data_IF_093157385830
#
_entry.id   IF_093157385830
#
_cell.length_a   1.000
_cell.length_b   1.000
_cell.length_c   1.000
_cell.angle_alpha   90.00
_cell.angle_beta   90.00
_cell.angle_gamma   90.00
#
_symmetry.space_group_name_H-M   'P 1'
#
loop_
_entity.id
_entity.type
_entity.pdbx_description
1 polymer ?
#
# COMPACT_ATOMS: atom_id res chain seq x y z
N UNK A 1 16.03 6.08 -9.21
CA UNK A 1 14.77 5.94 -9.52
C UNK A 1 14.20 4.77 -8.88
N UNK A 2 12.94 4.72 -8.01
CA UNK A 2 12.47 3.84 -6.84
C UNK A 2 11.45 3.24 -8.44
N UNK A 3 11.68 2.02 -7.93
CA UNK A 3 10.91 0.47 -8.89
C UNK A 3 10.15 -0.27 -7.75
N UNK A 4 8.79 -0.68 -7.91
CA UNK A 4 7.89 -1.31 -6.77
C UNK A 4 7.59 -2.24 -7.75
N UNK A 5 7.92 -3.44 -7.38
CA UNK A 5 8.08 -4.81 -7.76
C UNK A 5 7.04 -5.97 -6.73
N UNK A 6 6.31 -6.29 -7.42
CA UNK A 6 5.26 -7.27 -6.76
C UNK A 6 6.32 -8.78 -6.70
N UNK A 7 5.48 -9.44 -5.28
CA UNK A 7 6.08 -10.58 -5.31
C UNK A 7 5.00 -11.49 -3.97
N UNK A 8 5.15 -12.74 -4.91
CA UNK A 8 4.12 -13.60 -4.42
C UNK A 8 5.22 -14.99 -3.42
N UNK A 9 4.86 -15.50 -2.52
CA UNK A 9 6.07 -16.29 -0.86
C UNK A 9 5.04 -16.72 -0.81
N UNK A 10 4.73 -18.01 -1.31
CA UNK A 10 3.86 -18.83 -0.63
C UNK A 10 2.42 -18.45 -0.53
N UNK A 11 1.80 -18.07 0.36
CA UNK A 11 0.10 -17.87 0.44
C UNK A 11 0.47 -16.14 0.36
N UNK A 12 1.40 -15.73 0.57
CA UNK A 12 2.08 -14.48 1.21
C UNK A 12 2.13 -13.56 -0.26
N UNK A 13 1.37 -12.29 -0.64
CA UNK A 13 1.46 -11.57 -1.82
C UNK A 13 2.14 -9.90 -0.89
N UNK A 14 3.06 -9.30 -1.49
CA UNK A 14 3.79 -8.38 -1.08
C UNK A 14 4.12 -7.65 -2.59
N UNK A 15 4.94 -6.26 -2.06
CA UNK A 15 5.28 -5.07 -2.80
C UNK A 15 6.76 -4.83 -2.50
N UNK A 16 7.83 -4.62 -2.96
CA UNK A 16 8.96 -4.40 -2.65
C UNK A 16 9.28 -3.08 -3.13
N UNK A 17 10.35 -2.02 -2.90
CA UNK A 17 10.67 -0.99 -3.27
C UNK A 17 12.26 -1.22 -3.15
N UNK A 18 12.47 -0.79 -4.39
CA UNK A 18 14.23 -0.45 -4.93
C UNK A 18 14.52 0.82 -5.50
N UNK A 19 15.54 0.85 -4.76
CA UNK A 19 16.33 2.01 -5.12
C UNK A 19 17.66 1.95 -5.98
N UNK A 20 17.28 1.51 -7.44
CA UNK A 20 18.39 0.89 -8.18
C UNK A 20 18.48 -0.48 -7.54
N UNK A 21 19.46 -1.11 -7.21
CA UNK A 21 19.64 -2.17 -6.44
C UNK A 21 19.63 -2.09 -5.39
N UNK A 22 19.27 -1.52 -4.44
CA UNK A 22 18.77 -1.47 -2.93
C UNK A 22 17.73 -1.32 -2.78
N UNK A 23 17.24 -3.09 -2.13
CA UNK A 23 16.09 -2.44 -1.12
C UNK A 23 15.72 -1.22 -0.60
N UNK A 24 14.93 -0.38 -0.90
CA UNK A 24 14.52 0.36 0.11
C UNK A 24 13.07 0.22 1.00
N UNK A 25 12.09 -0.55 0.55
CA UNK A 25 10.95 -1.29 1.66
C UNK A 25 10.25 -2.67 0.75
N UNK A 26 9.48 -2.82 1.91
CA UNK A 26 8.96 -3.72 1.40
C UNK A 26 7.55 -3.82 2.75
N UNK A 27 6.48 -4.64 1.97
CA UNK A 27 4.99 -4.51 2.61
C UNK A 27 4.30 -5.91 2.32
N UNK A 28 3.96 -6.27 3.09
CA UNK A 28 3.00 -7.49 2.56
C UNK A 28 1.56 -7.25 2.78
N UNK A 29 0.75 -8.24 1.89
CA UNK A 29 -0.99 -7.84 2.20
C UNK A 29 -1.66 -9.05 1.88
N UNK A 30 -2.78 -8.97 2.05
CA UNK A 30 -3.71 -10.31 2.01
C UNK A 30 -4.97 -9.93 1.08
N UNK A 31 -5.49 -10.75 0.53
CA UNK A 31 -6.90 -10.34 -0.39
C UNK A 31 -7.96 -11.72 -0.25
N UNK A 32 -8.97 -10.61 -0.28
CA UNK A 32 -10.10 -11.29 0.32
C UNK A 32 -11.67 -10.64 0.19
N UNK A 33 -11.81 -11.21 -1.28
CA UNK A 33 -13.38 -10.51 -1.66
C UNK A 33 -12.93 -9.01 -2.45
N UNK A 34 -13.11 -8.28 -1.65
CA UNK A 34 -13.38 -6.84 -2.35
C UNK A 34 -12.50 -5.93 -1.15
N UNK A 35 -11.78 -7.01 -0.57
CA UNK A 35 -10.94 -6.34 0.53
C UNK A 35 -9.74 -6.97 0.34
N UNK A 36 -8.61 -5.76 0.47
CA UNK A 36 -6.83 -6.09 0.70
C UNK A 36 -6.82 -5.43 2.21
N UNK A 37 -5.67 -6.09 2.76
CA UNK A 37 -5.43 -6.33 4.01
C UNK A 37 -3.64 -5.63 3.93
N UNK A 38 -3.46 -5.17 4.44
CA UNK A 38 -1.83 -4.89 5.06
C UNK A 38 -1.52 -5.55 6.25
N UNK A 39 -0.56 -6.70 6.02
CA UNK A 39 -0.43 -7.64 7.26
C UNK A 39 1.07 -6.96 7.53
N UNK A 40 2.02 -6.58 6.76
CA UNK A 40 3.01 -5.82 7.51
C UNK A 40 3.77 -4.36 6.26
N UNK A 41 4.23 -3.96 7.15
CA UNK A 41 4.93 -2.78 6.11
C UNK A 41 6.47 -2.33 6.99
N UNK A 42 7.76 -2.79 6.07
CA UNK A 42 8.82 -2.16 6.55
C UNK A 42 9.22 -1.59 5.72
N UNK A 43 9.38 0.01 5.95
CA UNK A 43 9.79 0.97 5.33
C UNK A 43 10.49 2.41 5.44
N UNK A 44 11.39 2.88 6.11
CA UNK A 44 11.88 4.06 6.56
C UNK A 44 11.58 5.45 6.36
N UNK A 45 11.35 5.32 4.67
CA UNK A 45 10.95 6.81 4.34
C UNK A 45 9.64 6.56 3.81
N UNK A 46 9.60 7.98 4.38
CA UNK A 46 7.46 7.98 4.12
C UNK A 46 7.23 8.33 2.50
N UNK A 47 7.94 8.54 2.08
CA UNK A 47 7.29 9.40 0.42
C UNK A 47 7.51 7.78 -0.21
N UNK A 48 8.65 6.73 -0.04
CA UNK A 48 8.77 5.02 -0.31
C UNK A 48 7.69 4.76 -0.24
N UNK A 49 7.34 4.79 1.48
CA UNK A 49 5.95 4.35 1.51
C UNK A 49 4.69 4.48 1.26
N UNK A 50 4.59 5.55 0.69
CA UNK A 50 3.29 6.25 0.26
C UNK A 50 3.15 5.45 -0.93
N UNK A 51 4.50 4.99 -1.81
CA UNK A 51 4.53 4.35 -2.85
C UNK A 51 4.27 3.26 -3.28
N UNK A 52 4.83 2.86 -2.01
CA UNK A 52 4.50 1.11 -1.99
C UNK A 52 3.58 0.99 -1.83
N UNK A 53 2.66 1.60 -0.43
CA UNK A 53 1.42 1.25 -0.77
C UNK A 53 0.12 1.80 -1.64
N UNK A 54 0.83 2.74 -2.55
CA UNK A 54 -0.24 2.88 -3.78
C UNK A 54 0.14 1.24 -5.01
N UNK A 55 1.00 1.34 -5.29
CA UNK A 55 1.67 0.32 -6.01
C UNK A 55 1.22 -1.18 -5.45
N UNK A 56 0.73 -1.51 -4.10
CA UNK A 56 0.10 -2.29 -3.44
C UNK A 56 -1.44 -2.51 -3.75
N UNK A 57 -1.88 -1.34 -3.78
CA UNK A 57 -3.25 -1.27 -3.58
C UNK A 57 -3.85 -1.08 -4.98
N UNK A 58 -2.35 -0.81 -6.31
CA UNK A 58 -3.34 -0.93 -7.29
C UNK A 58 -3.30 -2.35 -7.80
N UNK A 59 -2.08 -3.04 -7.75
CA UNK A 59 -2.24 -4.13 -7.57
C UNK A 59 -3.39 -5.32 -7.15
N UNK A 60 -3.83 -5.09 -6.16
CA UNK A 60 -5.02 -5.59 -5.72
C UNK A 60 -6.06 -5.27 -6.05
N UNK A 61 -6.40 -4.14 -6.87
CA UNK A 61 -7.66 -3.46 -7.48
C UNK A 61 -7.68 -3.87 -9.13
N UNK A 62 -6.33 -4.47 -9.19
CA UNK A 62 -6.60 -5.41 -10.55
C UNK A 62 -6.65 -7.05 -10.55
N UNK A 63 -7.12 -7.01 -9.11
CA UNK A 63 -7.64 -8.68 -8.75
C UNK A 63 -8.41 -8.39 -8.13
N UNK A 64 -9.61 -6.94 -7.84
CA UNK A 64 -11.02 -7.22 -7.89
C UNK A 64 -11.59 -6.37 -6.04
N UNK A 65 -10.11 -6.36 -5.25
CA UNK A 65 -10.26 -5.48 -4.37
C UNK A 65 -10.61 -4.04 -4.57
N UNK A 66 -11.09 -3.36 -3.84
CA UNK A 66 -11.72 -2.02 -3.94
C UNK A 66 -11.67 -1.34 -2.42
N UNK A 67 -11.68 -2.50 -1.29
CA UNK A 67 -11.32 -1.36 0.09
C UNK A 67 -10.21 -2.03 0.44
N UNK A 68 -9.26 -1.39 0.89
CA UNK A 68 -8.01 -1.13 1.94
C UNK A 68 -7.98 -1.20 2.91
N UNK A 69 -7.50 -2.01 3.68
CA UNK A 69 -7.31 -1.72 5.26
C UNK A 69 -6.10 -2.05 5.67
N UNK A 70 -5.67 -1.46 7.09
CA UNK A 70 -4.55 -1.32 7.30
C UNK A 70 -4.76 -1.70 9.00
N UNK A 71 -4.00 -2.25 9.78
CA UNK A 71 -3.56 -2.01 11.54
C UNK A 71 -3.46 -0.72 11.86
N UNK A 72 -4.05 -0.44 13.16
CA UNK A 72 -3.53 1.07 13.58
C UNK A 72 -2.10 1.14 13.62
N UNK A 73 -1.64 0.02 14.46
CA UNK A 73 -0.18 -0.26 14.60
C UNK A 73 0.92 0.12 13.57
N UNK A 74 0.42 -0.30 12.36
CA UNK A 74 1.26 -0.47 10.90
C UNK A 74 1.01 0.90 10.32
N UNK A 75 0.26 1.54 10.84
CA UNK A 75 0.21 2.99 9.92
C UNK A 75 0.75 3.76 10.31
N UNK A 76 0.75 4.78 9.10
CA UNK A 76 2.03 5.75 9.34
C UNK A 76 1.15 7.22 8.48
N UNK A 77 2.43 8.65 8.52
CA UNK A 77 1.55 9.64 8.47
C UNK A 77 1.02 9.31 6.64
N UNK A 78 2.34 8.49 5.85
CA UNK A 78 1.77 8.10 4.50
C UNK A 78 0.59 7.28 4.23
N UNK A 79 -0.15 6.59 5.32
CA UNK A 79 -1.54 6.13 4.96
C UNK A 79 -2.58 7.05 5.25
N UNK A 80 -2.23 8.11 6.16
CA UNK A 80 -3.24 8.96 6.42
C UNK A 80 -3.40 9.81 5.26
N UNK A 81 -2.13 10.36 4.37
CA UNK A 81 -2.13 11.38 3.56
C UNK A 81 -3.04 10.26 2.31
N UNK A 82 -2.92 9.38 1.82
CA UNK A 82 -3.98 8.65 1.03
C UNK A 82 -5.03 8.26 1.25
N UNK A 83 -6.04 8.73 2.40
CA UNK A 83 -6.59 8.68 3.00
C UNK A 83 -7.31 7.94 3.88
N UNK A 84 -6.92 7.30 4.05
CA UNK A 84 -6.87 5.64 5.21
C UNK A 84 -7.61 6.70 6.73
N UNK A 85 -8.46 6.23 7.43
CA UNK A 85 -9.54 6.46 8.38
C UNK A 85 -9.73 5.75 8.82
N UNK A 86 -10.13 5.53 10.48
CA UNK A 86 -10.85 4.79 10.77
C UNK A 86 -10.23 4.76 12.84
N UNK A 87 -10.97 3.88 13.58
CA UNK A 87 -10.54 3.43 14.77
C UNK A 87 -8.93 2.88 15.15
N UNK A 88 -9.43 1.45 15.41
CA UNK A 88 -8.66 0.65 15.29
C UNK A 88 -7.69 -0.27 14.16
N UNK A 89 -8.99 0.16 13.06
CA UNK A 89 -8.06 -0.41 11.77
C UNK A 89 -8.64 0.64 11.07
N UNK A 90 -7.46 1.04 10.05
CA UNK A 90 -8.11 2.08 8.78
C UNK A 90 -7.96 1.34 7.36
N UNK A 91 -9.32 2.07 6.96
CA UNK A 91 -9.76 1.67 5.60
C UNK A 91 -9.60 2.82 4.62
N UNK A 92 -9.49 2.66 3.35
CA UNK A 92 -9.82 3.56 2.35
C UNK A 92 -10.09 3.07 1.34
N UNK A 93 -11.00 3.77 0.51
CA UNK A 93 -11.80 3.13 -1.12
C UNK A 93 -10.40 2.98 -2.02
N UNK A 94 -9.94 2.21 -2.97
CA UNK A 94 -8.47 1.89 -3.53
C UNK A 94 -8.71 3.43 -4.44
N UNK A 95 -9.99 3.53 -4.90
CA UNK A 95 -10.18 4.43 -6.19
C UNK A 95 -9.97 5.58 -5.77
N UNK A 96 -10.32 5.88 -4.87
CA UNK A 96 -10.18 7.10 -3.93
C UNK A 96 -8.80 7.37 -3.32
N UNK A 97 -7.77 6.76 -3.04
CA UNK A 97 -6.49 6.66 -2.36
C UNK A 97 -5.66 7.32 -3.90
N UNK A 98 -6.11 6.25 -5.26
CA UNK A 98 -5.21 6.33 -6.00
C UNK A 98 -5.15 7.40 -6.70
N UNK A 99 -7.25 8.23 -6.88
CA UNK A 99 -7.19 9.35 -7.15
C UNK A 99 -6.44 10.42 -6.60
N UNK A 100 -6.44 10.49 -5.33
CA UNK A 100 -6.03 11.27 -4.58
C UNK A 100 -4.38 11.58 -4.56
N UNK A 101 -3.43 10.53 -5.46
CA UNK A 101 -2.33 10.95 -5.01
C UNK A 101 -2.28 12.03 -6.99
N UNK A 102 -3.19 11.36 -7.35
CA UNK A 102 -2.55 12.33 -8.83
C UNK A 102 -3.31 13.89 -8.92
N UNK A 103 -3.51 13.69 -7.36
CA UNK A 103 -4.43 15.27 -6.97
C UNK A 103 -3.39 16.40 -7.68
N UNK A 104 -2.36 16.21 -6.92
CA UNK A 104 -0.90 17.06 -6.79
C UNK A 104 -0.83 18.45 -8.30
N UNK A 105 -1.26 17.27 -9.25
CA UNK A 105 -1.41 17.78 -11.03
C UNK A 105 -1.84 18.86 -11.26
N UNK A 106 -2.60 19.56 -10.09
CA UNK A 106 -3.19 20.87 -10.21
C UNK A 106 -3.75 21.40 -9.17
#
# INVERSE_FOLDING_TARGET
MIRFIPFENQDVLGMKAFDGDTEAGVCTFSLSGYFMTFTSVECADDIITEGLARAAMNYAANRNAYIAKIGRSLSSPAFVRLGFSGGDELSVEIPEALASGCSCGH
#
